data_IF_363875654641
#
_entry.id   IF_363875654641
#
_cell.length_a   1.000
_cell.length_b   1.000
_cell.length_c   1.000
_cell.angle_alpha   90.00
_cell.angle_beta   90.00
_cell.angle_gamma   90.00
#
_symmetry.space_group_name_H-M   'P 1'
#
loop_
_entity.id
_entity.type
_entity.pdbx_description
1 polymer ?
#
# COMPACT_ATOMS: atom_id res chain seq x y z
N UNK A 1 7.58 -5.22 -17.94
CA UNK A 1 8.03 -4.88 -16.37
C UNK A 1 6.33 -4.93 -16.01
N UNK A 2 7.21 -6.07 -14.30
CA UNK A 2 5.95 -6.90 -14.06
C UNK A 2 5.68 -6.05 -12.56
N UNK A 3 4.07 -6.34 -12.92
CA UNK A 3 3.48 -5.74 -11.37
C UNK A 3 3.56 -7.15 -10.13
N UNK A 4 3.75 -5.94 -9.02
CA UNK A 4 3.62 -6.94 -7.87
C UNK A 4 2.65 -6.96 -7.40
N UNK A 5 2.19 -8.12 -6.89
CA UNK A 5 1.05 -8.09 -5.99
C UNK A 5 1.15 -7.14 -4.84
N UNK A 6 -0.45 -7.06 -4.00
CA UNK A 6 -0.17 -6.04 -3.50
C UNK A 6 0.88 -6.35 -1.76
N UNK A 7 0.45 -7.47 -2.04
CA UNK A 7 1.45 -8.24 -1.02
C UNK A 7 3.18 -8.02 -0.86
N UNK A 8 3.47 -8.28 -2.04
CA UNK A 8 4.79 -7.52 -2.71
C UNK A 8 5.14 -6.36 -2.24
N UNK A 9 4.22 -5.82 -3.26
CA UNK A 9 4.64 -4.52 -2.85
C UNK A 9 4.76 -3.58 -1.50
N UNK A 10 3.65 -4.64 -0.68
CA UNK A 10 3.76 -4.27 1.05
C UNK A 10 4.68 -4.42 1.57
N UNK A 11 5.59 -5.75 1.19
CA UNK A 11 6.48 -6.13 1.86
C UNK A 11 7.72 -4.93 1.39
N UNK A 12 7.70 -5.04 0.19
CA UNK A 12 8.96 -3.75 -0.60
C UNK A 12 8.51 -2.57 0.12
N UNK A 13 7.71 -2.04 0.32
CA UNK A 13 7.43 -1.12 0.85
C UNK A 13 8.38 -0.61 2.49
N UNK A 14 7.44 -1.84 3.50
CA UNK A 14 8.09 -1.82 4.49
C UNK A 14 9.45 -2.31 4.68
N UNK A 15 10.15 -2.71 3.67
CA UNK A 15 11.93 -3.12 3.56
C UNK A 15 12.42 -1.88 3.06
N UNK A 16 11.48 -0.84 1.99
CA UNK A 16 12.38 0.43 1.72
C UNK A 16 12.50 1.33 3.16
N UNK A 17 11.07 1.17 4.37
CA UNK A 17 11.01 2.10 5.20
C UNK A 17 11.91 1.80 6.25
N UNK A 18 12.66 0.54 5.87
CA UNK A 18 13.19 -0.03 7.59
C UNK A 18 12.54 -0.56 8.57
N UNK A 19 11.34 -1.08 8.31
CA UNK A 19 10.74 -1.33 9.47
C UNK A 19 10.31 -2.77 9.12
N UNK A 20 10.42 -3.15 10.48
CA UNK A 20 10.10 -4.75 10.26
C UNK A 20 8.36 -4.94 10.33
N UNK A 21 8.23 -6.73 10.40
CA UNK A 21 6.77 -6.69 10.41
C UNK A 21 6.04 -6.15 11.88
N UNK A 22 6.99 -6.49 12.76
CA UNK A 22 6.23 -6.17 14.05
C UNK A 22 5.96 -4.47 14.39
N UNK A 23 6.91 -4.26 13.97
CA UNK A 23 6.80 -2.46 13.42
C UNK A 23 5.36 -2.11 13.25
N UNK A 24 4.97 -2.54 11.86
CA UNK A 24 4.15 -2.19 10.87
C UNK A 24 3.09 -3.01 11.60
N UNK A 25 2.60 -3.78 12.21
CA UNK A 25 1.90 -4.35 12.81
C UNK A 25 1.44 -3.75 14.38
N UNK A 26 2.44 -3.09 15.04
CA UNK A 26 2.19 -2.28 15.63
C UNK A 26 1.68 -1.01 15.88
N UNK A 27 1.79 -0.39 14.42
CA UNK A 27 1.84 0.66 14.08
C UNK A 27 -0.10 0.50 13.79
N UNK A 28 -0.32 -0.28 13.10
CA UNK A 28 -1.85 -0.73 12.56
C UNK A 28 -2.57 -1.50 13.99
N UNK A 29 -2.09 -2.22 15.04
CA UNK A 29 -2.81 -2.23 15.56
C UNK A 29 -3.28 -3.79 15.66
N UNK A 30 -2.57 -4.37 14.67
CA UNK A 30 -2.88 -5.87 13.95
C UNK A 30 -1.64 -6.63 15.19
N UNK A 31 -1.91 -7.74 14.42
CA UNK A 31 -0.78 -8.96 14.81
C UNK A 31 -0.12 -8.96 13.38
N UNK A 32 1.39 -9.94 13.76
CA UNK A 32 2.69 -9.45 13.38
C UNK A 32 2.25 -10.48 12.14
N UNK A 33 1.46 -11.51 12.74
CA UNK A 33 1.08 -12.71 11.62
C UNK A 33 0.00 -12.47 10.64
N UNK A 34 -0.66 -11.52 10.53
CA UNK A 34 -1.53 -10.42 10.00
C UNK A 34 -0.78 -10.20 8.97
N UNK A 35 0.24 -9.52 8.91
CA UNK A 35 1.45 -8.69 8.24
C UNK A 35 2.19 -9.47 7.54
N UNK A 36 2.60 -10.62 8.15
CA UNK A 36 3.10 -11.75 7.30
C UNK A 36 2.21 -12.05 6.22
N UNK A 37 0.96 -12.71 6.64
CA UNK A 37 -0.08 -13.08 5.72
C UNK A 37 0.12 -12.57 4.29
N UNK A 38 -0.48 -10.98 4.77
CA UNK A 38 -0.66 -10.41 3.86
C UNK A 38 0.70 -10.35 2.74
N UNK A 39 1.76 -10.28 3.33
CA UNK A 39 2.94 -9.96 2.62
C UNK A 39 3.09 -11.57 1.69
N UNK A 40 2.73 -13.11 2.31
CA UNK A 40 2.69 -13.79 1.41
C UNK A 40 1.34 -13.59 0.51
N UNK A 41 0.54 -12.86 0.31
CA UNK A 41 -0.57 -12.98 -0.24
C UNK A 41 -1.67 -14.21 0.41
N UNK A 42 -1.39 -14.65 1.08
CA UNK A 42 -2.31 -15.39 1.94
C UNK A 42 -3.75 -14.63 2.08
N UNK A 43 -3.69 -13.54 2.69
CA UNK A 43 -5.08 -12.75 2.70
C UNK A 43 -4.71 -11.69 2.43
N UNK A 44 -5.45 -10.51 2.38
CA UNK A 44 -5.98 -9.14 2.36
C UNK A 44 -5.45 -8.20 3.37
N UNK A 45 -5.33 -7.25 3.43
CA UNK A 45 -5.29 -6.19 4.56
C UNK A 45 -6.84 -6.21 4.74
N UNK A 46 -7.83 -5.78 5.81
CA UNK A 46 -8.69 -5.25 6.16
C UNK A 46 -8.96 -4.03 5.21
N UNK A 47 -10.37 -3.87 4.58
CA UNK A 47 -10.38 -2.52 3.89
C UNK A 47 -10.15 -1.23 4.27
N UNK A 48 -10.48 -0.89 5.64
CA UNK A 48 -10.51 0.11 6.91
C UNK A 48 -8.99 0.07 7.04
N UNK A 49 -7.88 -0.82 6.92
CA UNK A 49 -6.67 -0.52 7.12
C UNK A 49 -5.92 0.15 5.70
N UNK A 50 -6.10 -0.35 4.66
CA UNK A 50 -5.93 0.53 3.43
C UNK A 50 -5.38 2.03 3.16
N UNK A 51 -6.14 2.99 4.01
CA UNK A 51 -5.80 4.19 4.41
C UNK A 51 -4.47 4.10 5.15
N UNK A 52 -4.56 3.63 6.11
CA UNK A 52 -4.00 3.97 7.29
C UNK A 52 -2.17 3.35 6.77
N UNK A 53 -2.46 1.97 5.61
CA UNK A 53 -1.06 1.51 5.08
C UNK A 53 -0.42 2.63 4.26
N UNK A 54 -1.68 3.01 3.22
CA UNK A 54 -0.94 4.39 2.04
C UNK A 54 -0.46 5.54 2.80
N UNK A 55 -0.93 5.53 4.16
CA UNK A 55 -0.28 7.27 4.48
C UNK A 55 0.94 6.43 5.54
N UNK A 56 1.28 5.76 5.89
CA UNK A 56 2.33 4.78 6.31
C UNK A 56 3.31 5.16 5.62
N UNK A 57 3.32 4.04 4.17
CA UNK A 57 4.30 4.10 3.14
C UNK A 57 3.94 5.19 2.64
N UNK A 58 3.60 6.15 2.40
CA UNK A 58 3.44 7.86 1.72
C UNK A 58 2.93 7.05 0.34
N UNK A 59 1.97 6.31 -0.43
CA UNK A 59 1.65 5.96 -1.25
C UNK A 59 0.06 5.94 -1.41
N UNK A 60 -0.95 6.28 -2.41
CA UNK A 60 -2.03 6.36 -2.20
C UNK A 60 -2.78 5.09 -1.99
N UNK A 61 -4.18 4.78 -2.14
CA UNK A 61 -4.43 3.95 -1.48
C UNK A 61 -4.86 2.91 -2.86
N UNK A 62 -4.78 3.74 -4.00
CA UNK A 62 -4.98 3.03 -5.52
C UNK A 62 -3.83 2.43 -5.72
N UNK A 63 -2.62 3.18 -5.37
CA UNK A 63 -1.06 2.36 -5.91
C UNK A 63 -1.62 1.44 -4.65
N UNK A 64 -1.35 1.48 -3.70
CA UNK A 64 -1.60 0.09 -2.51
C UNK A 64 -1.59 -1.08 -3.67
N UNK A 65 -3.33 -1.00 -3.70
CA UNK A 65 -4.17 -1.35 -4.40
C UNK A 65 -4.01 -2.07 -5.95
N UNK A 66 -3.13 -1.42 -6.41
CA UNK A 66 -2.82 -2.05 -7.63
C UNK A 66 -0.83 -2.58 -7.53
N UNK A 67 -0.23 -2.45 -6.37
CA UNK A 67 0.61 -3.02 -6.18
C UNK A 67 1.59 -2.25 -7.22
N UNK A 68 1.61 -1.08 -7.39
CA UNK A 68 2.94 -0.76 -7.80
C UNK A 68 2.45 1.02 -7.83
N UNK A 69 3.62 1.80 -8.07
CA UNK A 69 3.80 3.19 -8.07
C UNK A 69 2.83 4.20 -9.47
N UNK A 70 2.36 5.13 -8.86
CA UNK A 70 1.56 5.41 -10.13
C UNK A 70 2.43 7.07 -10.42
N UNK A 71 2.55 6.81 -12.16
CA UNK A 71 2.89 8.42 -12.20
C UNK A 71 1.96 9.53 -11.69
N UNK A 72 2.40 10.15 -10.98
CA UNK A 72 1.01 11.25 -10.23
C UNK A 72 0.87 12.22 -11.14
N UNK A 73 1.63 12.62 -12.16
CA UNK A 73 1.43 14.09 -13.12
C UNK A 73 0.45 13.58 -13.33
N UNK A 74 0.59 12.62 -14.42
CA UNK A 74 -0.64 12.71 -15.41
C UNK A 74 -1.96 11.91 -14.73
N UNK A 75 -1.91 11.11 -13.55
CA UNK A 75 -3.46 11.23 -12.83
C UNK A 75 -3.93 12.26 -12.38
N UNK A 76 -3.16 13.67 -11.73
CA UNK A 76 -3.44 14.38 -11.40
C UNK A 76 -4.50 15.42 -12.52
N UNK A 77 -3.69 15.31 -13.27
CA UNK A 77 -3.87 15.84 -14.89
C UNK A 77 -5.11 16.07 -14.97
N UNK A 78 -5.67 14.36 -15.61
CA UNK A 78 -6.71 14.20 -15.84
C UNK A 78 -8.19 14.49 -14.74
N UNK A 79 -7.28 14.41 -13.81
CA UNK A 79 -8.60 14.14 -12.29
C UNK A 79 -8.84 15.72 -12.50
N UNK A 80 -8.06 16.28 -13.07
CA UNK A 80 -8.19 18.34 -12.42
C UNK A 80 -9.31 18.33 -14.11
N UNK A 81 -8.91 18.13 -15.20
CA UNK A 81 -9.80 18.17 -16.12
C UNK A 81 -11.23 18.07 -15.89
N UNK A 82 -11.97 16.68 -15.49
CA UNK A 82 -12.56 16.58 -14.60
C UNK A 82 -13.52 17.67 -13.71
N UNK A 83 -12.60 17.82 -13.12
CA UNK A 83 -13.49 18.48 -12.04
C UNK A 83 -14.06 19.90 -12.44
N UNK A 84 -13.11 20.24 -13.32
CA UNK A 84 -13.66 21.65 -13.87
C UNK A 84 -14.57 21.42 -14.40
N UNK A 85 -14.91 20.79 -14.31
CA UNK A 85 -16.27 21.04 -15.22
C UNK A 85 -17.13 20.89 -14.91
#
# INVERSE_FOLDING_TARGET
MEKKTMGQFISALRKANGLTQQEVADRLNVSNKAVSRWERDECAPDITLIPALAEMFQVTCDELLKGERINKTVQREKTELKVEK
#
